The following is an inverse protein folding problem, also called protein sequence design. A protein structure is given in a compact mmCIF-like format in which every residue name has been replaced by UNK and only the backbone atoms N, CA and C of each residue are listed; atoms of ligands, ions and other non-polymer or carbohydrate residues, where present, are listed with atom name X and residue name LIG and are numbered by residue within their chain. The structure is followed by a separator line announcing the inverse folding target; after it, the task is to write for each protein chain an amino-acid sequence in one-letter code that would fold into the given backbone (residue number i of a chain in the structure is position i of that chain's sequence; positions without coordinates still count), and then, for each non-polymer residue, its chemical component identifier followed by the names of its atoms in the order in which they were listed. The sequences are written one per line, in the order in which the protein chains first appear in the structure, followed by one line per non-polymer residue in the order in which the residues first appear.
data_IF_570605662821
#
_entry.id   IF_570605662821
#
_cell.length_a   1.000
_cell.length_b   1.000
_cell.length_c   1.000
_cell.angle_alpha   90.00
_cell.angle_beta   90.00
_cell.angle_gamma   90.00
#
_symmetry.space_group_name_H-M   'P 1'
#
loop_
_entity.id
_entity.type
_entity.pdbx_description
1 polymer ?
#
# COMPACT_ATOMS: atom_id res chain seq x y z
N UNK A 1 -11.50 -1.59 12.04
CA UNK A 1 -11.79 -0.26 11.62
C UNK A 1 -10.57 -0.35 10.86
N UNK A 2 -11.01 -0.06 8.90
CA UNK A 2 -9.68 0.63 8.08
C UNK A 2 -8.79 1.74 8.16
N UNK A 3 -7.56 1.57 8.31
CA UNK A 3 -6.89 3.18 8.40
C UNK A 3 -5.75 2.88 7.11
N UNK A 4 -5.70 4.04 6.55
CA UNK A 4 -4.66 4.40 5.43
C UNK A 4 -3.18 4.25 6.18
N UNK A 5 -2.64 4.00 5.47
CA UNK A 5 -0.91 4.54 5.61
C UNK A 5 -0.15 4.56 4.62
N UNK A 6 0.76 5.08 4.72
CA UNK A 6 1.63 6.09 3.76
C UNK A 6 3.07 5.47 4.66
N UNK A 7 4.12 4.84 3.94
CA UNK A 7 5.55 4.34 3.79
C UNK A 7 6.22 4.71 3.01
N UNK A 8 7.13 4.36 3.23
CA UNK A 8 8.28 4.07 2.00
C UNK A 8 8.84 5.82 1.15
N UNK A 9 8.73 6.69 2.19
CA UNK A 9 8.72 8.26 1.72
C UNK A 9 10.47 7.96 1.32
N UNK A 10 9.75 9.08 0.01
CA UNK A 10 11.09 9.24 -0.90
C UNK A 10 10.61 10.25 -1.66
N UNK A 11 12.12 10.56 -2.24
CA UNK A 11 12.48 11.49 -3.24
C UNK A 11 12.86 11.17 -4.62
N UNK A 12 12.95 11.09 -5.83
CA UNK A 12 12.49 10.68 -7.09
C UNK A 12 13.29 11.81 -7.79
N UNK A 13 14.95 11.82 -8.41
CA UNK A 13 15.17 13.14 -9.20
C UNK A 13 15.20 12.47 -10.83
N UNK A 14 13.99 13.24 -11.23
CA UNK A 14 14.48 12.84 -12.77
C UNK A 14 15.35 14.16 -13.41
N UNK A 15 16.45 13.55 -14.35
CA UNK A 15 17.05 14.45 -14.75
C UNK A 15 16.19 15.19 -16.42
N UNK A 16 16.45 16.19 -16.66
CA UNK A 16 15.83 16.32 -17.59
C UNK A 16 17.02 16.24 -19.29
N UNK A 17 16.48 15.07 -19.62
CA UNK A 17 16.89 14.70 -20.92
C UNK A 17 16.16 14.96 -21.91
N UNK A 18 15.68 15.95 -22.67
CA UNK A 18 15.71 16.78 -23.57
C UNK A 18 16.76 17.76 -23.63
N UNK A 19 17.50 17.99 -23.12
CA UNK A 19 18.25 18.86 -23.66
C UNK A 19 19.47 18.56 -24.31
N UNK A 20 19.21 17.00 -23.83
CA UNK A 20 20.57 15.72 -24.64
C UNK A 20 20.48 15.53 -26.37
N UNK A 21 18.78 16.08 -26.87
CA UNK A 21 18.30 15.71 -27.75
C UNK A 21 18.23 14.17 -27.90
N UNK A 22 17.90 13.68 -28.80
CA UNK A 22 17.31 12.51 -29.22
C UNK A 22 18.44 11.44 -29.31
N UNK A 23 19.58 11.97 -29.84
CA UNK A 23 21.19 10.58 -29.77
C UNK A 23 21.68 10.51 -28.18
N UNK A 24 21.14 11.68 -27.54
CA UNK A 24 21.87 11.72 -26.09
C UNK A 24 21.02 10.76 -25.25
N UNK A 25 19.48 10.99 -25.82
CA UNK A 25 18.70 10.20 -25.00
C UNK A 25 18.55 8.51 -25.23
N UNK A 26 19.45 8.21 -26.06
CA UNK A 26 19.37 7.02 -26.85
C UNK A 26 21.28 6.35 -26.14
N UNK A 27 21.60 7.46 -26.07
CA UNK A 27 23.49 7.01 -25.97
C UNK A 27 23.31 6.04 -23.85
N UNK A 28 23.29 5.18 -23.25
CA UNK A 28 23.39 4.65 -22.16
C UNK A 28 24.68 5.32 -21.52
N UNK A 29 25.52 5.35 -21.73
CA UNK A 29 27.17 5.48 -21.27
C UNK A 29 26.96 7.76 -21.17
N UNK A 30 26.28 8.05 -21.43
CA UNK A 30 26.14 9.49 -21.18
C UNK A 30 24.90 9.64 -20.49
N UNK A 31 24.00 8.76 -20.55
CA UNK A 31 23.18 9.39 -19.45
C UNK A 31 23.62 8.10 -17.79
N UNK A 32 24.23 7.36 -17.71
CA UNK A 32 24.79 7.15 -16.81
C UNK A 32 25.91 7.87 -16.29
N UNK A 33 26.85 8.65 -16.56
CA UNK A 33 27.49 9.95 -16.25
C UNK A 33 26.62 11.44 -16.05
N UNK A 34 25.54 11.44 -16.47
CA UNK A 34 24.37 12.40 -16.54
C UNK A 34 24.14 11.82 -14.94
N UNK A 35 23.43 10.79 -14.53
CA UNK A 35 22.84 10.14 -13.15
C UNK A 35 23.79 10.56 -12.27
N UNK A 36 25.25 9.98 -12.72
CA UNK A 36 26.27 10.18 -11.54
C UNK A 36 26.58 11.43 -10.96
N UNK A 37 26.84 12.53 -12.10
CA UNK A 37 27.19 14.03 -12.01
C UNK A 37 25.73 14.30 -11.43
N UNK A 38 24.50 14.12 -11.36
CA UNK A 38 23.27 14.58 -10.58
C UNK A 38 23.61 14.32 -9.15
N UNK A 39 24.22 12.87 -8.67
CA UNK A 39 24.20 12.25 -8.01
C UNK A 39 25.23 13.00 -6.75
N UNK A 40 26.59 13.50 -7.36
CA UNK A 40 27.19 13.94 -6.96
C UNK A 40 27.12 15.50 -6.50
N UNK A 41 26.03 16.01 -7.26
CA UNK A 41 25.57 17.74 -7.63
C UNK A 41 24.50 17.52 -6.47
N UNK A 42 23.94 16.54 -5.98
CA UNK A 42 23.02 17.01 -5.45
C UNK A 42 23.51 16.69 -3.66
N UNK A 43 24.48 15.76 -3.96
CA UNK A 43 25.37 15.69 -2.37
C UNK A 43 25.72 16.73 -2.40
N UNK A 44 26.51 17.68 -3.54
CA UNK A 44 27.44 18.52 -3.34
C UNK A 44 26.39 20.15 -3.04
N UNK A 45 25.34 20.10 -3.87
CA UNK A 45 24.61 21.66 -3.55
C UNK A 45 23.35 21.51 -3.65
N UNK A 46 22.38 20.86 -4.60
CA UNK A 46 21.02 20.78 -5.15
C UNK A 46 20.53 22.08 -5.82
N UNK A 47 21.57 22.59 -6.97
CA UNK A 47 20.60 23.51 -8.24
C UNK A 47 20.80 22.89 -9.13
N UNK A 48 19.84 23.06 -10.57
CA UNK A 48 19.76 22.46 -11.77
C UNK A 48 18.56 20.95 -12.01
N UNK A 49 17.95 21.24 -11.16
CA UNK A 49 16.89 19.72 -10.97
C UNK A 49 15.33 20.78 -12.03
N UNK A 50 14.87 19.61 -12.60
CA UNK A 50 14.03 20.03 -13.73
C UNK A 50 12.58 19.71 -12.18
N UNK A 51 12.66 18.42 -11.98
CA UNK A 51 11.77 18.01 -10.65
C UNK A 51 11.85 17.09 -9.66
N UNK A 52 11.71 17.70 -8.43
CA UNK A 52 11.72 16.89 -7.15
C UNK A 52 10.61 16.68 -6.82
N UNK A 53 10.14 15.30 -6.74
CA UNK A 53 8.68 14.64 -6.14
C UNK A 53 8.81 14.15 -5.23
N UNK A 54 8.06 14.56 -3.85
CA UNK A 54 7.87 13.23 -2.99
C UNK A 54 6.53 12.55 -2.79
N UNK A 55 7.53 11.24 -3.11
CA UNK A 55 6.62 10.04 -3.03
C UNK A 55 6.31 9.45 -1.93
N UNK A 56 5.05 8.42 -2.06
CA UNK A 56 5.34 7.29 -0.18
C UNK A 56 4.51 6.22 -1.01
N UNK A 57 4.56 5.05 -0.57
CA UNK A 57 3.72 4.19 -0.62
C UNK A 57 2.19 3.99 -0.10
N UNK A 58 1.15 3.66 -0.46
CA UNK A 58 0.03 3.42 -0.10
C UNK A 58 -0.52 2.70 -0.08
N UNK A 59 -1.42 1.79 1.61
CA UNK A 59 -1.37 0.51 1.95
C UNK A 59 -2.67 0.76 2.76
N UNK A 60 -3.32 0.07 3.16
CA UNK A 60 -4.56 -0.53 3.74
C UNK A 60 -4.56 -1.57 4.79
N UNK A 61 -4.27 -1.15 6.18
CA UNK A 61 -4.52 -1.95 7.27
C UNK A 61 -5.46 -1.36 8.66
N UNK A 62 -5.62 -2.72 9.36
CA UNK A 62 -6.42 -2.98 10.51
C UNK A 62 -6.12 -2.18 11.38
N UNK A 63 -6.96 -1.07 12.13
CA UNK A 63 -6.68 -0.52 13.12
C UNK A 63 -6.05 -1.10 14.23
N UNK A 64 -6.97 -2.24 14.36
CA UNK A 64 -6.79 -3.57 15.78
C UNK A 64 -5.63 -4.23 15.50
N UNK A 65 -5.16 -4.71 15.12
CA UNK A 65 -4.00 -5.42 14.62
C UNK A 65 -2.58 -5.15 13.79
N UNK A 66 -2.90 -3.79 13.21
CA UNK A 66 -2.39 -3.94 12.33
C UNK A 66 -1.87 -4.29 10.84
N UNK A 67 -2.16 -5.59 11.11
CA UNK A 67 -1.84 -6.20 9.63
C UNK A 67 -2.95 -5.52 8.50
N UNK A 68 -2.53 -5.86 7.21
CA UNK A 68 -2.90 -5.64 5.67
C UNK A 68 -4.20 -5.80 5.99
N UNK A 69 -5.15 -4.41 5.36
CA UNK A 69 -6.76 -4.71 5.32
C UNK A 69 -6.79 -5.63 4.07
N UNK A 70 -7.93 -7.00 4.53
CA UNK A 70 -8.26 -7.75 3.25
C UNK A 70 -9.62 -7.74 3.41
N UNK A 71 -10.71 -7.84 2.90
CA UNK A 71 -11.78 -8.28 3.36
C UNK A 71 -12.60 -9.89 2.27
N UNK A 72 -13.39 -10.30 2.59
CA UNK A 72 -14.11 -12.07 2.40
C UNK A 72 -14.58 -11.10 0.66
N UNK A 73 -14.39 -11.52 -0.61
CA UNK A 73 -14.97 -11.56 -1.36
C UNK A 73 -15.96 -12.35 -1.51
N UNK A 74 -16.80 -11.82 -2.69
CA UNK A 74 -18.03 -12.59 -3.25
C UNK A 74 -17.57 -13.71 -3.21
N UNK A 75 -16.62 -14.19 -4.05
CA UNK A 75 -16.15 -15.37 -4.07
C UNK A 75 -15.81 -16.17 -2.88
N UNK A 76 -15.29 -15.82 -2.09
CA UNK A 76 -14.65 -16.36 -0.98
C UNK A 76 -16.38 -16.88 -0.04
N UNK A 77 -17.36 -15.93 -0.30
CA UNK A 77 -18.64 -16.35 0.67
C UNK A 77 -18.81 -17.40 -0.15
N UNK A 78 -19.00 -17.33 -1.96
CA UNK A 78 -20.07 -18.34 -2.82
C UNK A 78 -19.36 -19.46 -2.76
N UNK A 79 -17.90 -19.89 -2.09
CA UNK A 79 -17.12 -21.10 -2.09
C UNK A 79 -17.32 -22.08 -0.54
N UNK A 80 -17.66 -21.00 0.59
CA UNK A 80 -17.91 -21.40 1.47
C UNK A 80 -16.87 -22.23 2.57
N UNK A 81 -16.01 -22.41 1.94
CA UNK A 81 -15.30 -23.43 2.89
C UNK A 81 -13.62 -22.36 3.41
N UNK A 82 -13.56 -21.20 3.42
CA UNK A 82 -13.13 -20.34 4.22
C UNK A 82 -13.61 -19.36 4.89
N UNK A 83 -15.18 -19.39 5.35
CA UNK A 83 -15.87 -18.32 6.14
C UNK A 83 -15.54 -18.62 7.54
N UNK A 84 -15.11 -17.46 8.02
CA UNK A 84 -15.81 -17.75 10.00
C UNK A 84 -16.82 -18.52 10.43
N UNK A 85 -17.97 -18.24 10.31
CA UNK A 85 -19.32 -18.85 10.58
C UNK A 85 -20.40 -18.61 8.98
N UNK A 86 -21.44 -19.34 9.49
CA UNK A 86 -22.70 -19.47 8.85
C UNK A 86 -23.13 -17.45 8.48
N UNK A 87 -22.69 -16.59 9.42
CA UNK A 87 -22.95 -15.54 8.89
C UNK A 87 -22.21 -15.10 8.18
N UNK A 88 -21.05 -14.82 7.52
CA UNK A 88 -19.80 -14.60 7.24
C UNK A 88 -20.26 -13.92 5.61
N UNK A 89 -20.32 -12.38 5.56
CA UNK A 89 -20.93 -12.12 4.47
C UNK A 89 -19.58 -11.27 3.22
N UNK A 90 -19.73 -10.99 2.40
CA UNK A 90 -18.60 -10.01 1.60
C UNK A 90 -18.30 -8.41 2.00
N UNK A 91 -17.59 -8.39 2.29
CA UNK A 91 -16.54 -7.26 2.77
C UNK A 91 -16.36 -7.25 4.37
N UNK A 92 -16.62 -8.45 4.75
CA UNK A 92 -15.70 -8.70 5.95
C UNK A 92 -14.54 -8.84 6.16
N UNK A 93 -13.95 -7.91 6.93
CA UNK A 93 -12.78 -8.07 7.05
C UNK A 93 -11.88 -9.61 7.90
N UNK A 94 -10.68 -9.63 7.37
CA UNK A 94 -10.39 -11.48 7.88
C UNK A 94 -9.34 -11.23 8.51
N UNK A 95 -8.77 -10.31 9.25
CA UNK A 95 -7.57 -9.91 9.68
C UNK A 95 -7.75 -10.28 10.98
N UNK A 96 -8.75 -10.10 11.67
CA UNK A 96 -8.72 -10.14 13.38
C UNK A 96 -10.22 -9.74 13.90
N UNK A 97 -10.37 -11.11 15.11
CA UNK A 97 -12.33 -10.87 15.79
C UNK A 97 -12.39 -9.46 15.75
N UNK A 98 -11.56 -8.79 16.36
CA UNK A 98 -11.87 -7.41 16.77
C UNK A 98 -12.09 -6.11 15.85
N UNK A 99 -12.04 -6.72 14.41
CA UNK A 99 -12.46 -5.82 13.05
C UNK A 99 -13.71 -6.58 12.55
N UNK A 100 -13.69 -7.86 12.63
CA UNK A 100 -14.95 -8.42 12.39
C UNK A 100 -16.02 -7.82 12.99
N UNK A 101 -15.97 -8.10 14.84
CA UNK A 101 -16.92 -8.38 15.14
C UNK A 101 -17.14 -6.56 15.18
N UNK A 102 -16.55 -5.70 14.97
CA UNK A 102 -16.91 -4.38 14.94
C UNK A 102 -17.82 -4.05 13.44
N UNK A 103 -17.37 -4.81 12.84
CA UNK A 103 -18.07 -4.85 11.09
C UNK A 103 -19.44 -5.33 11.35
N UNK A 104 -19.36 -6.42 11.84
CA UNK A 104 -20.80 -7.44 12.64
C UNK A 104 -21.63 -6.45 13.58
N UNK A 105 -21.51 -6.02 14.32
CA UNK A 105 -21.88 -4.69 15.30
C UNK A 105 -22.71 -3.64 14.13
N UNK A 106 -21.95 -2.45 13.19
CA UNK A 106 -22.48 -2.11 12.45
C UNK A 106 -23.67 -2.30 11.79
N UNK A 107 -23.76 -3.83 10.88
CA UNK A 107 -24.72 -4.48 10.45
C UNK A 107 -25.59 -5.07 11.14
N UNK A 108 -25.41 -5.12 12.12
CA UNK A 108 -26.47 -6.01 13.24
C UNK A 108 -25.93 -7.77 12.87
N UNK A 109 -25.43 -8.19 12.60
CA UNK A 109 -24.71 -9.31 12.34
C UNK A 109 -24.31 -9.76 13.80
N UNK A 110 -24.56 -10.87 14.03
CA UNK A 110 -24.14 -11.50 15.41
C UNK A 110 -22.56 -11.26 15.64
N UNK A 111 -21.89 -11.57 16.35
CA UNK A 111 -20.52 -11.40 16.78
C UNK A 111 -19.85 -12.58 16.81
N UNK A 112 -18.49 -13.10 16.12
CA UNK A 112 -18.20 -14.32 16.10
C UNK A 112 -17.93 -14.59 17.64
N UNK A 113 -18.35 -16.17 17.53
CA UNK A 113 -18.49 -16.68 19.04
C UNK A 113 -17.10 -16.75 19.74
N UNK A 114 -16.70 -16.42 20.71
CA UNK A 114 -15.82 -16.48 22.00
C UNK A 114 -15.44 -18.01 21.75
N UNK A 115 -14.00 -18.17 21.63
CA UNK A 115 -13.53 -20.01 21.61
C UNK A 115 -13.55 -20.43 23.18
N UNK A 116 -13.96 -19.43 24.09
CA UNK A 116 -14.00 -19.88 25.43
C UNK A 116 -15.37 -20.27 25.87
N UNK A 117 -16.56 -20.32 25.14
CA UNK A 117 -17.92 -20.79 25.38
C UNK A 117 -18.23 -22.52 25.16
N UNK A 118 -17.41 -23.30 25.94
CA UNK A 118 -17.92 -24.62 25.85
C UNK A 118 -19.11 -24.68 26.56
N UNK A 119 -20.99 -24.95 26.14
CA UNK A 119 -21.98 -25.25 26.99
C UNK A 119 -21.78 -26.65 26.91
#
# INVERSE_FOLDING_TARGET
MKKTIRDNYRIEITPDTWALGRKGQQDHNAMQRLLADIERAVQRHVNGVEQVVSLWDTHEECSHCGCVWEVLTADDVARGGLLPDEHSVEGEPVCCEAAVNEFRAERGIPPLADPGVIA
#
